data_IF_097299395518
#
_entry.id   IF_097299395518
#
_cell.length_a   1.000
_cell.length_b   1.000
_cell.length_c   1.000
_cell.angle_alpha   90.00
_cell.angle_beta   90.00
_cell.angle_gamma   90.00
#
_symmetry.space_group_name_H-M   'P 1'
#
loop_
_entity.id
_entity.type
_entity.pdbx_description
1 polymer ?
#
# COMPACT_ATOMS: atom_id res chain seq x y z
N UNK A 1 18.88 6.33 30.05
CA UNK A 1 17.91 6.19 28.68
C UNK A 1 16.60 5.87 29.25
N UNK A 2 15.97 6.61 29.26
CA UNK A 2 14.60 7.02 29.72
C UNK A 2 13.48 5.90 28.99
N UNK A 3 12.88 5.62 29.41
CA UNK A 3 11.56 4.42 28.80
C UNK A 3 10.80 4.92 27.82
N UNK A 4 10.77 6.48 27.96
CA UNK A 4 10.59 7.20 26.39
C UNK A 4 11.96 6.79 25.15
N UNK A 5 13.55 7.47 25.11
CA UNK A 5 14.13 6.84 24.94
C UNK A 5 14.24 5.40 24.22
N UNK A 6 13.77 4.39 24.40
CA UNK A 6 13.97 2.53 24.15
C UNK A 6 12.14 2.48 23.09
N UNK A 7 11.32 3.58 23.59
CA UNK A 7 10.48 3.07 23.28
C UNK A 7 10.60 3.64 21.07
N UNK A 8 11.29 5.03 21.63
CA UNK A 8 11.90 5.72 20.41
C UNK A 8 12.75 4.86 19.43
N UNK A 9 13.65 4.47 20.27
CA UNK A 9 14.12 3.20 19.71
C UNK A 9 13.82 2.39 18.90
N UNK A 10 12.97 1.68 19.48
CA UNK A 10 11.85 0.78 19.08
C UNK A 10 11.57 0.98 17.98
N UNK A 11 10.78 1.93 17.75
CA UNK A 11 9.41 2.50 16.48
C UNK A 11 10.64 2.81 15.37
N UNK A 12 11.66 3.16 15.78
CA UNK A 12 13.06 3.62 14.41
C UNK A 12 13.26 2.06 14.08
N UNK A 13 13.62 1.32 14.78
CA UNK A 13 14.00 0.00 14.48
C UNK A 13 13.08 -0.69 13.61
N UNK A 14 12.02 -0.47 14.00
CA UNK A 14 10.93 -1.07 13.30
C UNK A 14 10.16 -0.46 11.75
N UNK A 15 10.62 0.61 11.94
CA UNK A 15 10.48 0.97 10.61
C UNK A 15 11.56 1.29 9.49
N UNK A 16 12.77 1.13 10.11
CA UNK A 16 13.88 0.84 9.14
C UNK A 16 13.83 -0.88 8.79
N UNK A 17 13.50 -1.70 9.36
CA UNK A 17 13.08 -2.92 9.29
C UNK A 17 11.94 -3.52 7.56
N UNK A 18 11.62 -2.22 8.10
CA UNK A 18 10.10 -2.79 7.04
C UNK A 18 10.73 -2.47 5.09
N UNK A 19 10.42 -3.36 4.12
CA UNK A 19 10.96 -3.11 3.04
C UNK A 19 10.32 -2.02 2.15
N UNK A 20 11.12 -1.70 1.54
CA UNK A 20 10.40 0.03 0.76
C UNK A 20 9.76 -0.89 -0.51
N UNK A 21 8.41 -0.69 -0.49
CA UNK A 21 7.75 -1.10 -1.65
C UNK A 21 7.66 0.16 -2.60
N UNK A 22 8.48 -0.64 -3.61
CA UNK A 22 8.53 0.76 -5.10
C UNK A 22 7.57 1.25 -5.64
N UNK A 23 7.46 2.13 -5.83
CA UNK A 23 5.89 3.04 -6.85
C UNK A 23 6.16 1.82 -7.97
N UNK A 24 5.17 1.98 -8.53
CA UNK A 24 5.30 1.71 -10.48
C UNK A 24 5.70 3.02 -10.95
N UNK A 25 6.54 3.12 -12.19
CA UNK A 25 6.71 4.33 -12.76
C UNK A 25 5.59 4.84 -13.05
N UNK A 26 5.56 6.16 -14.10
CA UNK A 26 4.50 6.96 -14.79
C UNK A 26 3.60 6.40 -15.53
N UNK A 27 4.36 5.67 -16.72
CA UNK A 27 4.09 4.84 -17.82
C UNK A 27 2.85 3.61 -17.05
N UNK A 28 3.70 3.05 -16.49
CA UNK A 28 3.03 1.89 -15.62
C UNK A 28 1.47 2.42 -14.84
N UNK A 29 2.07 3.73 -14.40
CA UNK A 29 0.69 3.95 -13.33
C UNK A 29 -0.36 4.40 -14.42
N UNK A 30 -0.55 5.22 -15.31
CA UNK A 30 -1.20 5.13 -16.40
C UNK A 30 -1.92 3.97 -17.25
N UNK A 31 -0.83 2.95 -17.19
CA UNK A 31 -1.65 1.91 -17.77
C UNK A 31 -2.23 0.81 -16.91
N UNK A 32 -2.25 1.10 -15.32
CA UNK A 32 -3.16 0.65 -14.03
C UNK A 32 -4.64 1.45 -14.62
N UNK A 33 -4.09 2.82 -14.51
CA UNK A 33 -5.34 3.97 -14.23
C UNK A 33 -6.35 3.62 -15.83
N UNK A 34 -5.95 3.19 -16.65
CA UNK A 34 -6.63 3.07 -18.03
C UNK A 34 -7.55 1.40 -17.93
N UNK A 35 -6.48 0.70 -17.09
CA UNK A 35 -7.58 -0.69 -16.79
C UNK A 35 -8.46 -0.75 -15.94
N UNK A 36 -8.11 0.22 -14.96
CA UNK A 36 -9.42 0.21 -13.62
C UNK A 36 -10.56 1.29 -14.22
N UNK A 37 -10.11 1.95 -14.88
CA UNK A 37 -11.04 2.83 -15.74
C UNK A 37 -12.53 1.76 -16.85
N UNK A 38 -11.80 0.85 -17.06
CA UNK A 38 -12.17 -0.10 -17.95
C UNK A 38 -13.07 -1.23 -17.49
N UNK A 39 -12.39 -1.79 -16.17
CA UNK A 39 -13.59 -2.40 -15.16
C UNK A 39 -14.68 -1.44 -14.47
N UNK A 40 -14.68 0.12 -14.01
CA UNK A 40 -15.38 0.31 -13.74
C UNK A 40 -16.55 0.66 -14.49
N UNK A 41 -16.33 1.45 -15.95
CA UNK A 41 -17.35 1.48 -17.02
C UNK A 41 -17.74 0.14 -17.52
N UNK A 42 -17.54 -1.07 -17.23
CA UNK A 42 -17.82 -2.59 -16.62
C UNK A 42 -19.07 -2.89 -16.07
N UNK A 43 -18.53 -2.08 -15.00
CA UNK A 43 -19.19 -2.76 -13.16
C UNK A 43 -18.63 -4.09 -12.68
N UNK A 44 -17.06 -4.50 -13.55
CA UNK A 44 -16.33 -4.97 -12.84
C UNK A 44 -15.26 -4.50 -12.10
N UNK A 45 -15.08 -3.35 -11.64
CA UNK A 45 -14.25 -3.29 -10.84
C UNK A 45 -14.47 -3.92 -9.27
N UNK A 46 -14.45 -4.33 -8.31
CA UNK A 46 -14.14 -4.87 -7.51
C UNK A 46 -13.22 -4.32 -6.64
N UNK A 47 -13.64 -4.59 -4.87
CA UNK A 47 -12.47 -4.39 -3.76
C UNK A 47 -10.80 -5.67 -4.16
N UNK A 48 -11.66 -6.46 -4.39
CA UNK A 48 -10.56 -7.95 -4.93
C UNK A 48 -9.70 -7.75 -6.05
N UNK A 49 -9.85 -6.66 -6.85
CA UNK A 49 -9.27 -6.25 -8.15
C UNK A 49 -8.31 -5.21 -7.71
N UNK A 50 -8.66 -4.66 -6.81
CA UNK A 50 -7.98 -3.16 -6.20
C UNK A 50 -6.84 -3.52 -5.51
N UNK A 51 -7.46 -4.59 -4.79
CA UNK A 51 -5.99 -5.14 -3.88
C UNK A 51 -5.21 -5.82 -4.84
N UNK A 52 -5.10 -6.12 -5.63
CA UNK A 52 -4.26 -6.95 -6.69
C UNK A 52 -3.27 -5.71 -6.85
N UNK A 53 -3.34 -4.49 -7.21
CA UNK A 53 -2.94 -2.88 -7.43
C UNK A 53 -2.41 -2.13 -6.17
N UNK A 54 -2.87 -2.05 -4.83
CA UNK A 54 -2.69 -1.50 -3.86
C UNK A 54 -2.78 -2.04 -2.52
N UNK A 55 -2.56 -3.52 -2.53
CA UNK A 55 -2.37 -4.27 -1.35
C UNK A 55 -1.29 -4.58 -0.93
N UNK A 56 -0.29 -4.25 -1.59
CA UNK A 56 1.09 -4.49 -1.93
C UNK A 56 1.78 -2.70 -0.79
N UNK A 57 0.96 -2.10 -1.10
CA UNK A 57 1.11 -0.53 -0.32
C UNK A 57 0.70 -0.05 0.96
N UNK A 58 -0.45 -1.68 1.06
CA UNK A 58 -1.34 -1.10 2.59
C UNK A 58 -0.33 -1.68 4.11
N UNK A 59 -0.18 -0.67 4.99
CA UNK A 59 0.64 -1.21 6.21
C UNK A 59 -0.06 -2.42 6.95
N UNK A 60 1.25 -3.19 7.38
CA UNK A 60 1.02 -4.69 7.88
C UNK A 60 -0.16 -4.49 9.19
N UNK A 61 -1.33 -5.57 8.84
CA UNK A 61 -2.58 -5.21 9.81
C UNK A 61 -3.28 -4.00 9.63
N UNK A 62 -3.28 -3.19 8.52
CA UNK A 62 -4.12 -2.18 8.38
C UNK A 62 -5.26 -3.18 7.70
N UNK A 63 -6.79 -2.79 8.49
CA UNK A 63 -8.24 -3.41 8.13
C UNK A 63 -8.85 -2.85 6.64
N UNK A 64 -8.79 -3.66 5.79
CA UNK A 64 -9.70 -2.91 4.57
C UNK A 64 -10.39 -2.11 5.18
N UNK A 65 -10.77 -1.17 4.33
CA UNK A 65 -12.02 0.06 4.92
C UNK A 65 -13.09 -0.53 4.05
N UNK A 66 -14.32 -1.29 4.29
CA UNK A 66 -15.19 -1.58 3.38
C UNK A 66 -16.88 -1.03 3.22
#
# INVERSE_FOLDING_TARGET
MSDFEKELEAISEEMNSEPEVKLPSIEEQREIVAKLKELEARGELTPEIMEEYFGKFAEKGATPIH
#
